data_IF_762901650775
#
_entry.id   IF_762901650775
#
_cell.length_a   1.000
_cell.length_b   1.000
_cell.length_c   1.000
_cell.angle_alpha   90.00
_cell.angle_beta   90.00
_cell.angle_gamma   90.00
#
_symmetry.space_group_name_H-M   'P 1'
#
loop_
_entity.id
_entity.type
_entity.pdbx_description
1 polymer ?
#
# COMPACT_ATOMS: atom_id res chain seq x y z
N UNK A 1 16.73 27.72 -27.25
CA UNK A 1 17.10 27.01 -25.64
C UNK A 1 18.44 26.92 -25.24
N UNK A 2 18.70 27.64 -24.14
CA UNK A 2 20.02 27.34 -23.56
C UNK A 2 20.59 25.93 -23.27
N UNK A 3 21.96 25.93 -23.33
CA UNK A 3 22.44 24.54 -22.89
C UNK A 3 22.15 24.28 -21.29
N UNK A 4 21.89 25.30 -20.44
CA UNK A 4 21.46 25.39 -18.81
C UNK A 4 20.18 24.94 -18.97
N UNK A 5 19.41 25.08 -19.71
CA UNK A 5 17.39 24.55 -19.52
C UNK A 5 17.99 23.22 -20.12
N UNK A 6 18.49 22.57 -20.86
CA UNK A 6 18.35 21.82 -21.28
C UNK A 6 18.93 20.61 -20.52
N UNK A 7 20.12 20.89 -20.07
CA UNK A 7 20.74 20.44 -18.60
C UNK A 7 19.96 20.17 -17.50
N UNK A 8 19.18 20.98 -17.15
CA UNK A 8 18.39 21.23 -15.86
C UNK A 8 17.00 20.33 -16.24
N UNK A 9 16.56 20.30 -17.65
CA UNK A 9 15.66 19.38 -18.09
C UNK A 9 16.15 17.59 -18.13
N UNK A 10 16.69 17.62 -18.51
CA UNK A 10 17.64 15.95 -18.19
C UNK A 10 17.93 15.77 -16.69
N UNK A 11 18.39 16.29 -16.40
CA UNK A 11 18.42 15.90 -14.71
C UNK A 11 17.20 15.72 -14.07
N UNK A 12 16.18 16.30 -14.36
CA UNK A 12 14.81 16.19 -13.45
C UNK A 12 14.19 14.80 -14.48
N UNK A 13 14.43 14.77 -15.50
CA UNK A 13 14.21 13.84 -15.90
C UNK A 13 14.60 12.61 -15.63
N UNK A 14 16.36 12.96 -15.26
CA UNK A 14 16.60 11.11 -14.93
C UNK A 14 16.44 11.13 -13.20
N UNK A 15 16.23 12.07 -12.55
CA UNK A 15 15.57 11.78 -11.39
C UNK A 15 14.33 11.45 -11.22
N UNK A 16 13.37 11.66 -12.16
CA UNK A 16 12.15 10.95 -11.84
C UNK A 16 11.85 9.56 -12.41
N UNK A 17 13.03 9.43 -13.19
CA UNK A 17 13.27 7.60 -13.95
C UNK A 17 13.55 7.08 -13.07
N UNK A 18 14.84 7.36 -12.23
CA UNK A 18 15.19 7.10 -10.92
C UNK A 18 14.28 6.34 -9.76
N UNK A 19 13.38 7.47 -9.45
CA UNK A 19 12.89 7.30 -8.27
C UNK A 19 11.99 6.41 -8.87
N UNK A 20 11.03 6.26 -9.92
CA UNK A 20 10.33 5.64 -10.58
C UNK A 20 10.79 3.58 -10.37
N UNK A 21 12.34 3.61 -10.85
CA UNK A 21 12.88 2.47 -10.96
C UNK A 21 13.17 1.95 -9.48
N UNK A 22 13.43 2.79 -8.21
CA UNK A 22 13.15 2.03 -7.22
C UNK A 22 12.09 2.10 -6.44
N UNK A 23 10.89 2.52 -6.92
CA UNK A 23 9.64 2.43 -6.27
C UNK A 23 9.12 1.42 -6.89
N UNK A 24 9.33 0.79 -7.93
CA UNK A 24 9.08 -0.50 -9.00
C UNK A 24 9.77 -1.90 -8.20
N UNK A 25 11.23 -1.26 -8.07
CA UNK A 25 11.84 -2.33 -7.28
C UNK A 25 11.50 -2.77 -5.72
N UNK A 26 11.25 -2.03 -5.02
CA UNK A 26 10.49 -1.73 -3.57
C UNK A 26 8.96 -2.56 -3.94
N UNK A 27 8.22 -2.32 -4.60
CA UNK A 27 7.04 -3.22 -5.09
C UNK A 27 7.40 -4.98 -5.65
N UNK A 28 8.13 -4.81 -6.40
CA UNK A 28 8.71 -5.91 -6.85
C UNK A 28 8.99 -6.74 -5.62
N UNK A 29 10.12 -6.04 -4.62
CA UNK A 29 10.38 -7.25 -3.35
C UNK A 29 9.61 -7.40 -2.35
N UNK A 30 8.27 -6.49 -2.69
CA UNK A 30 7.17 -6.83 -1.16
C UNK A 30 6.35 -7.86 -2.32
N UNK A 31 6.37 -8.11 -3.06
CA UNK A 31 5.27 -9.03 -3.82
C UNK A 31 6.50 -10.05 -4.13
N UNK A 32 7.85 -10.25 -4.16
CA UNK A 32 8.38 -11.43 -4.08
C UNK A 32 8.32 -12.56 -2.35
N UNK A 33 8.65 -11.17 -1.64
CA UNK A 33 8.25 -11.82 -0.36
C UNK A 33 7.20 -11.87 0.16
N UNK A 34 5.64 -11.66 -0.37
CA UNK A 34 4.56 -12.32 -0.25
C UNK A 34 4.39 -13.09 -0.42
N UNK A 35 4.90 -13.47 -2.18
CA UNK A 35 4.77 -15.07 -2.49
C UNK A 35 5.57 -16.35 -1.84
N UNK A 36 7.12 -16.02 -1.62
CA UNK A 36 7.56 -16.25 -0.52
C UNK A 36 7.05 -16.75 1.13
N UNK A 37 5.73 -15.89 1.77
CA UNK A 37 5.35 -16.04 2.98
C UNK A 37 6.23 -15.80 3.48
N UNK A 38 7.31 -14.78 3.29
CA UNK A 38 7.49 -14.02 4.67
C UNK A 38 7.01 -12.82 4.71
N UNK A 39 6.45 -12.90 5.53
CA UNK A 39 5.16 -11.82 5.93
C UNK A 39 5.63 -10.52 6.96
N UNK A 40 6.75 -11.43 7.66
CA UNK A 40 7.49 -9.96 8.42
C UNK A 40 8.82 -9.03 7.66
N UNK A 41 9.33 -9.71 6.84
CA UNK A 41 9.79 -8.36 5.62
C UNK A 41 8.60 -7.51 4.91
N UNK A 42 8.05 -7.96 4.38
CA UNK A 42 6.58 -7.44 3.82
C UNK A 42 6.70 -6.43 5.01
N UNK A 43 6.33 -6.58 6.03
CA UNK A 43 5.62 -5.26 7.13
C UNK A 43 6.84 -4.70 7.60
N UNK A 44 8.23 -5.34 7.70
CA UNK A 44 9.40 -4.36 7.76
C UNK A 44 9.67 -3.16 6.53
N UNK A 45 9.19 -3.83 5.54
CA UNK A 45 10.03 -2.81 3.99
C UNK A 45 8.69 -2.20 4.32
N UNK A 46 7.31 -2.16 4.72
CA UNK A 46 6.34 -1.15 4.51
C UNK A 46 6.42 -0.47 5.56
N UNK A 47 7.24 -0.72 6.46
CA UNK A 47 7.25 0.77 8.32
C UNK A 47 8.48 1.61 7.38
N UNK A 48 9.37 0.80 6.37
CA UNK A 48 10.92 1.65 6.29
C UNK A 48 10.21 3.17 5.90
N UNK A 49 10.87 4.35 6.53
CA UNK A 49 10.32 6.04 6.66
C UNK A 49 10.63 6.12 4.77
N UNK A 50 11.37 5.40 3.96
CA UNK A 50 11.82 5.50 2.41
C UNK A 50 10.76 5.42 1.57
N UNK A 51 10.20 3.97 2.10
CA UNK A 51 9.27 3.38 1.53
C UNK A 51 7.47 3.93 1.49
N UNK A 52 7.29 4.74 2.75
CA UNK A 52 6.58 5.83 3.13
C UNK A 52 6.63 6.87 2.23
N UNK A 53 7.40 7.54 2.46
CA UNK A 53 7.86 8.75 1.23
C UNK A 53 7.83 8.34 -0.70
N UNK A 54 8.53 7.13 -1.03
CA UNK A 54 8.17 6.98 -2.69
C UNK A 54 6.83 6.20 -2.71
N UNK A 55 6.12 5.03 -1.54
CA UNK A 55 5.50 4.18 -2.39
C UNK A 55 3.76 5.20 -1.70
N UNK A 56 4.21 6.08 -0.73
CA UNK A 56 2.57 6.41 -0.01
C UNK A 56 2.28 5.68 1.33
N UNK A 57 1.49 6.41 2.18
CA UNK A 57 1.34 5.59 2.86
C UNK A 57 0.09 4.37 3.13
N UNK A 58 -1.10 4.64 2.17
CA UNK A 58 -2.10 4.00 1.51
C UNK A 58 -1.39 2.22 0.74
N UNK A 59 -0.59 2.81 0.04
CA UNK A 59 0.20 1.59 -0.50
C UNK A 59 0.91 0.29 0.82
N UNK A 60 1.51 0.71 1.63
CA UNK A 60 2.57 0.40 2.49
C UNK A 60 1.08 0.08 3.40
N UNK A 61 0.26 0.05 4.01
CA UNK A 61 -0.52 -0.06 4.74
C UNK A 61 -1.48 -1.18 3.99
N UNK A 62 -1.80 -1.20 3.03
CA UNK A 62 -2.68 -2.18 2.16
C UNK A 62 -1.51 -3.54 2.25
N UNK A 63 -0.26 -3.62 1.45
CA UNK A 63 0.42 -4.30 2.03
C UNK A 63 1.11 -5.11 3.45
N UNK A 64 1.39 -4.20 4.37
CA UNK A 64 1.06 -4.55 5.67
C UNK A 64 -0.16 -5.47 6.12
N UNK A 65 -1.77 -4.81 6.08
CA UNK A 65 -2.25 -5.24 5.77
C UNK A 65 -3.00 -7.08 5.09
N UNK A 66 -2.07 -6.85 3.50
CA UNK A 66 -2.55 -7.98 3.22
C UNK A 66 -1.42 -9.49 3.72
N UNK A 67 -0.13 -8.75 4.12
CA UNK A 67 0.58 -9.84 4.63
C UNK A 67 0.01 -10.37 6.06
N UNK A 68 -0.63 -9.81 6.81
CA UNK A 68 -1.11 -10.14 8.01
C UNK A 68 -2.75 -11.55 7.97
N UNK A 69 -3.63 -10.69 6.97
CA UNK A 69 -3.87 -11.70 6.60
C UNK A 69 -3.69 -13.02 5.96
N UNK A 70 -2.60 -13.24 4.98
CA UNK A 70 -2.25 -14.62 4.68
C UNK A 70 -1.32 -14.70 5.48
N UNK A 71 -0.66 -14.09 6.48
CA UNK A 71 -0.30 -15.11 7.89
C UNK A 71 -1.02 -15.65 9.04
N UNK A 72 -2.08 -15.53 8.56
CA UNK A 72 -3.58 -15.68 9.31
C UNK A 72 -3.54 -15.03 10.70
N UNK A 73 -2.67 -14.32 11.00
CA UNK A 73 -2.83 -13.40 12.46
C UNK A 73 -4.09 -12.40 12.75
N UNK A 74 -4.88 -13.39 12.99
CA UNK A 74 -6.16 -12.68 12.65
C UNK A 74 -6.39 -11.38 13.82
N UNK A 75 -5.85 -11.65 14.99
CA UNK A 75 -6.05 -9.91 16.31
C UNK A 75 -5.18 -8.94 15.15
N UNK A 76 -4.31 -9.23 14.98
CA UNK A 76 -3.70 -7.86 14.13
C UNK A 76 -4.23 -7.42 12.78
N UNK A 77 -4.34 -8.47 12.16
CA UNK A 77 -5.36 -8.10 10.71
C UNK A 77 -6.84 -7.43 10.77
N UNK A 78 -7.62 -7.51 12.08
CA UNK A 78 -8.55 -7.32 12.61
C UNK A 78 -8.34 -5.65 13.05
N UNK A 79 -7.42 -5.49 13.84
CA UNK A 79 -6.85 -3.94 14.49
C UNK A 79 -6.12 -3.20 13.32
N UNK A 80 -5.45 -3.95 12.41
CA UNK A 80 -4.82 -2.96 11.11
C UNK A 80 -6.07 -2.89 10.47
N UNK A 81 -7.30 -3.70 10.01
CA UNK A 81 -8.28 -2.96 9.18
C UNK A 81 -9.18 -2.25 9.65
N UNK A 82 -9.33 -2.14 11.18
CA UNK A 82 -10.08 -1.11 11.61
C UNK A 82 -9.66 0.44 11.41
N UNK A 83 -7.82 0.32 11.71
CA UNK A 83 -7.30 1.69 11.44
C UNK A 83 -7.42 1.78 10.07
N UNK A 84 -7.24 0.97 8.72
CA UNK A 84 -7.15 1.51 7.22
C UNK A 84 -8.91 2.52 7.29
N UNK A 85 -9.59 1.73 7.84
CA UNK A 85 -11.36 1.82 8.11
C UNK A 85 -11.26 3.72 8.88
N UNK A 86 -10.26 3.94 9.35
CA UNK A 86 -10.26 4.97 10.07
C UNK A 86 -9.49 6.16 9.67
N UNK A 87 -8.39 5.80 9.24
CA UNK A 87 -7.32 6.60 8.53
C UNK A 87 -7.93 7.62 7.58
N UNK A 88 -7.69 8.67 7.48
CA UNK A 88 -7.43 9.65 6.16
C UNK A 88 -6.11 9.36 5.44
N UNK A 89 -6.52 9.36 4.45
CA UNK A 89 -5.48 9.42 3.27
C UNK A 89 -5.20 10.60 2.43
N UNK A 90 -3.98 10.90 1.88
CA UNK A 90 -3.84 12.44 1.48
C UNK A 90 -5.15 12.27 0.27
N UNK A 91 -5.26 10.98 -0.76
CA UNK A 91 -5.78 10.65 -1.62
C UNK A 91 -7.37 10.18 -1.16
N UNK A 92 -8.47 10.80 -1.85
CA UNK A 92 -9.57 10.62 -0.84
C UNK A 92 -10.02 9.58 -1.52
N UNK A 93 -9.79 9.15 -2.99
CA UNK A 93 -9.75 7.85 -3.56
C UNK A 93 -9.47 7.06 -3.54
N UNK A 94 -8.50 6.84 -2.97
CA UNK A 94 -7.74 5.82 -2.11
C UNK A 94 -8.46 4.70 -1.32
N UNK A 95 -9.28 5.67 -0.27
CA UNK A 95 -9.86 5.39 0.91
C UNK A 95 -11.04 4.57 0.01
N UNK A 96 -11.66 5.28 -1.01
CA UNK A 96 -13.13 5.00 -1.53
C UNK A 96 -12.74 3.61 -2.13
N UNK A 97 -11.56 3.61 -2.90
CA UNK A 97 -11.48 2.29 -3.55
C UNK A 97 -11.01 1.06 -2.29
N UNK A 98 -10.14 1.51 -1.61
CA UNK A 98 -9.63 0.50 -0.65
C UNK A 98 -11.54 -0.09 -0.03
N UNK A 99 -12.45 0.81 0.57
CA UNK A 99 -13.66 0.54 1.19
C UNK A 99 -14.46 -0.47 0.26
N UNK A 100 -14.78 -0.11 -0.90
CA UNK A 100 -15.44 -0.57 -2.14
C UNK A 100 -14.58 -1.97 -2.47
N UNK A 101 -13.71 -1.87 -2.68
CA UNK A 101 -12.54 -3.03 -2.69
C UNK A 101 -12.91 -4.42 -1.95
N UNK A 102 -12.61 -3.90 -0.57
CA UNK A 102 -12.55 -5.06 0.42
C UNK A 102 -13.92 -5.21 0.94
N UNK A 103 -14.76 -4.48 0.88
CA UNK A 103 -16.38 -4.95 1.44
C UNK A 103 -17.15 -6.24 0.09
N UNK A 104 -16.52 -5.77 -0.80
CA UNK A 104 -16.81 -6.78 -2.38
C UNK A 104 -15.93 -8.22 -1.54
N UNK A 105 -14.93 -8.00 -1.84
CA UNK A 105 -13.83 -8.91 -1.38
C UNK A 105 -14.19 -10.12 -0.29
N UNK A 106 -14.92 -9.36 1.00
CA UNK A 106 -15.41 -10.15 1.97
C UNK A 106 -16.96 -10.74 2.02
N UNK A 107 -17.17 -9.99 1.19
CA UNK A 107 -18.93 -10.10 0.96
C UNK A 107 -19.09 -11.43 -0.06
N UNK A 108 -17.94 -11.55 -1.27
CA UNK A 108 -17.72 -12.68 -1.96
C UNK A 108 -17.06 -14.07 -0.74
N UNK A 109 -16.35 -13.46 -0.02
CA UNK A 109 -15.58 -14.50 1.10
C UNK A 109 -17.02 -15.44 2.10
N UNK A 110 -18.20 -14.30 2.48
CA UNK A 110 -19.39 -14.60 3.00
C UNK A 110 -18.76 -14.59 4.53
N UNK A 111 -17.86 -13.26 4.70
CA UNK A 111 -17.45 -12.76 5.91
C UNK A 111 -18.06 -11.53 6.23
N UNK A 112 -19.40 -11.55 6.86
CA UNK A 112 -20.70 -10.54 7.47
C UNK A 112 -19.60 -9.80 8.01
N UNK A 113 -18.84 -10.19 9.33
CA UNK A 113 -18.22 -9.30 10.05
C UNK A 113 -17.43 -7.83 9.75
N UNK A 114 -16.44 -8.50 8.58
CA UNK A 114 -15.85 -7.51 7.79
C UNK A 114 -16.19 -6.78 6.70
N UNK A 115 -17.38 -7.05 6.38
CA UNK A 115 -18.07 -6.86 5.06
C UNK A 115 -18.69 -5.75 5.72
N UNK A 116 -19.75 -5.81 7.02
CA UNK A 116 -20.14 -4.85 7.92
C UNK A 116 -19.28 -3.40 8.76
N UNK A 117 -18.54 -4.12 8.96
CA UNK A 117 -17.40 -2.70 9.03
C UNK A 117 -16.91 -1.55 7.99
N UNK A 118 -16.55 -2.29 6.76
CA UNK A 118 -16.71 -1.55 5.29
C UNK A 118 -17.30 -1.08 5.12
N UNK A 119 -18.93 -1.60 5.37
CA UNK A 119 -20.41 -0.66 4.99
C UNK A 119 -20.36 0.20 5.66
N UNK A 120 -20.64 0.50 7.18
CA UNK A 120 -20.52 1.47 7.79
C UNK A 120 -19.70 2.45 7.78
N UNK A 121 -18.57 1.99 7.23
CA UNK A 121 -17.47 3.65 6.86
C UNK A 121 -17.80 3.90 5.44
N UNK A 122 -18.30 3.17 4.60
CA UNK A 122 -18.91 3.99 3.15
C UNK A 122 -20.37 4.73 3.16
#
# INVERSE_FOLDING_TARGET
MSVITATVIFLLFACYIGVQLVKNFQLRQMNTCLKSRDYASVEKMADMPMSRRLLGQYTCDLYKLRAMYLDKDVPRFEEMLQYMIAAEYKNPADKKSFLEQYYHTFLLKENRKYADWLLDAI
#
